data_IF_725684711439
#
_entry.id   IF_725684711439
#
_cell.length_a   1.000
_cell.length_b   1.000
_cell.length_c   1.000
_cell.angle_alpha   90.00
_cell.angle_beta   90.00
_cell.angle_gamma   90.00
#
_symmetry.space_group_name_H-M   'P 1'
#
loop_
_entity.id
_entity.type
_entity.pdbx_description
1 polymer ?
#
# COMPACT_ATOMS: atom_id res chain seq x y z
N UNK A 1 22.00 12.72 -14.35
CA UNK A 1 22.22 10.93 -14.44
C UNK A 1 21.09 10.17 -13.97
N UNK A 2 19.46 9.70 -14.67
CA UNK A 2 18.81 8.48 -14.21
C UNK A 2 19.62 7.22 -14.01
N UNK A 3 19.89 7.49 -12.88
CA UNK A 3 19.92 6.19 -12.15
C UNK A 3 19.36 5.05 -12.63
N UNK A 4 20.13 4.26 -13.14
CA UNK A 4 19.17 2.75 -14.47
C UNK A 4 18.94 1.87 -13.15
N UNK A 5 17.30 1.85 -12.44
CA UNK A 5 16.54 1.29 -11.75
C UNK A 5 16.79 -0.23 -11.77
N UNK A 6 17.93 -0.49 -11.08
CA UNK A 6 18.12 -1.84 -11.10
C UNK A 6 16.65 -2.63 -10.13
N UNK A 7 16.50 -3.78 -10.87
CA UNK A 7 15.08 -4.29 -9.78
C UNK A 7 15.90 -5.27 -8.81
N UNK A 8 14.87 -4.87 -7.44
CA UNK A 8 15.18 -5.66 -6.38
C UNK A 8 15.98 -7.06 -6.63
N UNK A 9 17.15 -7.34 -6.32
CA UNK A 9 17.94 -8.99 -6.21
C UNK A 9 16.68 -9.65 -5.54
N UNK A 10 16.30 -9.17 -4.49
CA UNK A 10 14.79 -10.03 -4.12
C UNK A 10 14.09 -9.23 -3.12
N UNK A 11 13.09 -9.84 -2.25
CA UNK A 11 11.57 -8.79 -2.01
C UNK A 11 11.79 -9.42 -0.64
N UNK A 12 11.65 -8.90 0.36
CA UNK A 12 11.95 -9.70 1.98
C UNK A 12 10.48 -10.04 1.75
N UNK A 13 10.73 -11.87 3.28
CA UNK A 13 9.47 -11.93 3.34
C UNK A 13 8.82 -11.30 4.77
N UNK A 14 8.96 -10.33 4.75
CA UNK A 14 7.95 -9.32 5.26
C UNK A 14 7.30 -8.21 4.81
N UNK A 15 6.15 -7.81 5.57
CA UNK A 15 4.90 -7.39 4.62
C UNK A 15 4.80 -6.09 4.56
N UNK A 16 4.44 -5.17 3.71
CA UNK A 16 3.33 -4.09 4.41
C UNK A 16 2.02 -3.87 3.53
N UNK A 17 0.78 -3.87 4.24
CA UNK A 17 -0.18 -3.15 3.70
C UNK A 17 -0.57 -2.16 4.23
N UNK A 18 -2.06 -1.14 3.52
CA UNK A 18 -2.33 -0.03 3.43
C UNK A 18 -4.07 -0.94 3.83
N UNK A 19 -4.78 -0.06 4.63
CA UNK A 19 -6.21 -0.51 5.11
C UNK A 19 -6.83 0.68 3.81
N UNK A 20 -6.92 0.39 2.73
CA UNK A 20 -7.54 1.07 1.28
C UNK A 20 -8.68 1.93 1.73
N UNK A 21 -9.53 2.22 2.78
CA UNK A 21 -11.24 2.92 2.99
C UNK A 21 -10.67 3.88 3.89
N UNK A 22 -9.98 4.00 4.87
CA UNK A 22 -9.98 4.96 5.86
C UNK A 22 -9.16 6.33 5.61
N UNK A 23 -9.36 6.25 4.54
CA UNK A 23 -9.25 7.96 4.29
C UNK A 23 -9.43 8.49 2.64
N UNK A 24 -10.60 8.98 2.85
CA UNK A 24 -11.34 9.37 1.30
C UNK A 24 -11.47 8.51 -0.09
N UNK A 25 -11.64 8.78 -0.81
CA UNK A 25 -11.99 7.94 -2.36
C UNK A 25 -10.84 7.49 -3.22
N UNK A 26 -11.32 6.56 -4.14
CA UNK A 26 -10.16 6.21 -5.46
C UNK A 26 -8.85 6.78 -4.89
N UNK A 27 -9.11 7.97 -5.44
CA UNK A 27 -7.94 8.63 -5.59
C UNK A 27 -7.13 8.42 -4.50
N UNK A 28 -7.27 8.58 -3.00
CA UNK A 28 -6.23 8.51 -2.48
C UNK A 28 -5.74 6.95 -1.90
N UNK A 29 -6.38 6.29 -2.02
CA UNK A 29 -6.70 4.70 -1.99
C UNK A 29 -5.72 4.26 -2.96
N UNK A 30 -5.40 5.16 -4.48
CA UNK A 30 -4.16 4.68 -5.43
C UNK A 30 -2.79 5.05 -4.67
N UNK A 31 -3.00 6.31 -4.18
CA UNK A 31 -1.77 7.16 -3.54
C UNK A 31 -1.37 6.65 -2.91
N UNK A 32 -1.83 6.14 -1.38
CA UNK A 32 -1.96 5.21 -0.79
C UNK A 32 -1.33 3.95 -0.66
N UNK A 33 -0.95 3.12 -1.58
CA UNK A 33 -0.66 1.88 -1.99
C UNK A 33 0.59 2.33 -2.93
N UNK A 34 0.87 3.66 -3.86
CA UNK A 34 1.85 4.02 -4.12
C UNK A 34 3.26 4.26 -3.43
N UNK A 35 2.17 4.98 -2.29
CA UNK A 35 3.29 5.86 -1.44
C UNK A 35 3.97 4.40 -0.50
N UNK A 36 2.84 3.41 -0.16
CA UNK A 36 3.89 1.89 0.41
C UNK A 36 4.84 1.58 -0.19
N UNK A 37 4.40 1.47 -1.35
CA UNK A 37 5.43 0.77 -2.58
C UNK A 37 6.47 1.49 -2.71
N UNK A 38 6.93 2.97 -2.90
CA UNK A 38 7.97 3.62 -2.63
C UNK A 38 8.72 3.21 -1.36
N UNK A 39 8.02 3.47 -0.30
CA UNK A 39 8.44 2.96 1.89
C UNK A 39 9.12 1.80 2.05
N UNK A 40 8.57 1.20 0.86
CA UNK A 40 8.11 -0.64 1.55
C UNK A 40 10.46 -0.97 1.31
N UNK A 41 10.84 -0.86 0.59
CA UNK A 41 12.45 -0.42 0.58
C UNK A 41 12.79 0.16 2.10
N UNK A 42 12.76 1.04 2.27
CA UNK A 42 13.19 2.18 3.42
C UNK A 42 12.56 0.59 4.92
N UNK A 43 11.40 0.59 4.83
CA UNK A 43 10.93 -0.38 5.58
C UNK A 43 11.41 -1.71 5.79
N UNK A 44 12.50 -2.56 4.85
CA UNK A 44 12.63 -3.48 4.44
C UNK A 44 11.78 -4.55 4.35
N UNK A 45 10.38 -4.03 3.77
CA UNK A 45 9.36 -4.68 3.65
C UNK A 45 9.19 -4.92 1.88
N UNK A 46 7.76 -6.24 1.73
CA UNK A 46 7.41 -6.39 0.56
C UNK A 46 6.05 -5.70 0.12
N UNK A 47 5.59 -4.28 -0.57
CA UNK A 47 4.63 -4.01 -0.23
C UNK A 47 3.49 -5.18 -0.80
N UNK A 48 2.44 -5.04 0.01
CA UNK A 48 1.00 -5.63 -0.73
C UNK A 48 0.19 -4.75 -1.17
N UNK A 49 -0.29 -5.09 -2.56
CA UNK A 49 -1.47 -4.83 -3.09
C UNK A 49 -2.66 -5.21 -3.14
N UNK A 50 -3.53 -4.80 -3.58
CA UNK A 50 -4.48 -5.59 -2.99
C UNK A 50 -6.23 -4.84 -3.70
N UNK A 51 -6.70 -4.19 -2.78
CA UNK A 51 -7.75 -3.92 -3.18
C UNK A 51 -8.07 -2.11 -3.05
N UNK A 52 -9.07 -2.07 -3.97
CA UNK A 52 -9.72 -0.46 -3.21
C UNK A 52 -11.41 -1.28 -2.88
N UNK A 53 -11.77 0.30 -2.17
CA UNK A 53 -13.06 0.32 -1.43
C UNK A 53 -13.98 0.64 -2.05
N UNK A 54 -15.41 0.65 -2.59
CA UNK A 54 -16.11 1.42 -3.40
C UNK A 54 -17.42 0.67 -2.74
N UNK A 55 -18.79 1.90 -2.39
CA UNK A 55 -19.89 1.75 -1.70
C UNK A 55 -19.63 0.22 -1.10
N UNK A 56 -19.07 -0.04 0.06
CA UNK A 56 -18.55 -0.87 0.62
C UNK A 56 -18.51 -2.46 0.15
N UNK A 57 -17.67 -2.58 -1.03
CA UNK A 57 -17.40 -3.45 -1.79
C UNK A 57 -15.73 -3.32 -2.13
N UNK A 58 -15.25 -4.04 -1.98
CA UNK A 58 -14.03 -4.63 -2.20
C UNK A 58 -13.68 -5.29 -3.29
N UNK A 59 -13.26 -4.12 -3.99
CA UNK A 59 -12.45 -4.63 -5.68
C UNK A 59 -10.80 -5.15 -6.18
N UNK A 60 -10.72 -5.92 -6.66
CA UNK A 60 -9.13 -6.48 -6.50
C UNK A 60 -8.80 -5.38 -7.60
N UNK A 61 -7.39 -4.72 -7.02
CA UNK A 61 -6.48 -4.02 -7.69
C UNK A 61 -6.07 -4.33 -9.25
N UNK A 62 -6.17 -5.57 -10.01
CA UNK A 62 -6.31 -6.05 -10.89
C UNK A 62 -7.23 -5.42 -12.24
N UNK A 63 -8.26 -5.57 -11.38
CA UNK A 63 -9.64 -5.41 -11.55
C UNK A 63 -9.46 -3.80 -12.21
N UNK A 64 -8.81 -3.47 -11.66
CA UNK A 64 -8.42 -1.51 -12.08
C UNK A 64 -7.49 -0.68 -12.74
N UNK A 65 -6.34 -1.79 -12.71
CA UNK A 65 -4.99 -1.22 -12.64
C UNK A 65 -3.66 -2.35 -13.20
N UNK A 66 -3.26 -2.03 -13.97
CA UNK A 66 -1.70 -2.32 -14.12
C UNK A 66 -0.87 -2.16 -13.16
N UNK A 67 -0.13 -2.99 -12.40
CA UNK A 67 1.14 -2.60 -11.24
C UNK A 67 2.06 -3.58 -11.62
N UNK A 68 2.20 -3.89 -12.75
CA UNK A 68 3.20 -4.68 -13.24
C UNK A 68 4.83 -3.63 -13.18
N UNK A 69 4.37 -2.04 -13.79
CA UNK A 69 5.55 -1.77 -13.82
C UNK A 69 6.08 -1.60 -12.29
N UNK A 70 5.13 -1.10 -11.44
CA UNK A 70 5.27 -0.96 -9.99
C UNK A 70 6.17 -1.84 -9.64
N UNK A 71 5.74 -3.24 -9.67
CA UNK A 71 6.44 -4.28 -9.31
C UNK A 71 8.17 -4.70 -10.27
N UNK A 72 8.16 -4.28 -11.34
CA UNK A 72 9.46 -3.96 -11.17
C UNK A 72 10.36 -3.30 -11.03
N UNK A 73 9.77 -2.05 -10.63
CA UNK A 73 10.91 -1.39 -10.32
C UNK A 73 11.35 -1.15 -7.76
N UNK A 74 10.15 -1.78 -7.80
CA UNK A 74 9.87 -1.59 -6.17
C UNK A 74 9.08 -3.17 -5.69
N UNK A 75 9.55 -3.20 -4.63
CA UNK A 75 8.91 -4.73 -3.51
C UNK A 75 7.99 -4.89 -3.54
N UNK A 76 6.46 -4.84 -5.03
CA UNK A 76 5.53 -5.06 -5.02
C UNK A 76 4.60 -6.32 -5.64
N UNK A 77 3.60 -6.98 -4.17
CA UNK A 77 3.36 -8.28 -4.52
C UNK A 77 1.98 -7.82 -4.76
N UNK A 78 1.09 -8.67 -5.76
CA UNK A 78 -0.44 -8.68 -5.67
C UNK A 78 -0.83 -9.44 -4.21
N UNK A 79 -2.10 -9.44 -3.75
CA UNK A 79 -2.57 -10.51 -2.48
C UNK A 79 -2.33 -11.70 -2.82
N UNK A 80 -2.57 -12.57 -3.86
CA UNK A 80 -2.50 -13.45 -3.92
C UNK A 80 -0.99 -14.10 -3.48
N UNK A 81 -0.11 -13.72 -3.81
CA UNK A 81 1.21 -13.99 -3.23
C UNK A 81 1.65 -13.59 -1.90
N UNK A 82 1.31 -12.57 -1.47
CA UNK A 82 0.89 -12.34 -0.28
C UNK A 82 0.61 -13.42 0.53
N UNK A 83 -0.51 -13.78 0.32
CA UNK A 83 -1.79 -15.20 0.77
C UNK A 83 -0.98 -16.47 0.48
N UNK A 84 -0.57 -16.81 -0.44
CA UNK A 84 0.94 -18.05 -0.50
C UNK A 84 1.87 -17.68 0.64
N UNK A 85 2.56 -17.03 0.35
CA UNK A 85 3.77 -16.49 1.03
C UNK A 85 4.11 -16.56 2.90
N UNK A 86 2.91 -15.69 3.06
CA UNK A 86 2.17 -15.82 4.61
C UNK A 86 2.03 -17.05 5.13
N UNK A 87 1.02 -17.78 3.92
CA UNK A 87 0.27 -19.71 4.25
C UNK A 87 1.78 -20.12 4.66
N UNK A 88 3.05 -20.11 3.68
CA UNK A 88 3.77 -20.87 4.18
C UNK A 88 5.29 -20.78 5.11
N UNK A 89 4.77 -19.84 5.55
CA UNK A 89 5.38 -19.10 6.87
C UNK A 89 5.46 -19.78 7.89
N UNK A 90 6.48 -20.27 8.75
CA UNK A 90 6.51 -21.08 10.29
C UNK A 90 5.30 -20.29 10.91
N UNK A 91 4.36 -20.59 11.64
CA UNK A 91 3.32 -20.15 12.40
C UNK A 91 3.86 -19.41 13.31
N UNK A 92 5.24 -19.53 14.66
CA UNK A 92 5.70 -18.40 14.77
C UNK A 92 6.30 -17.50 14.11
N UNK A 93 6.15 -17.25 13.18
CA UNK A 93 6.70 -16.38 12.58
C UNK A 93 6.08 -15.61 11.71
N UNK A 94 4.65 -15.72 12.39
CA UNK A 94 2.94 -14.76 11.42
C UNK A 94 2.85 -13.84 12.13
N UNK A 95 3.96 -12.71 12.94
CA UNK A 95 3.65 -11.72 13.73
C UNK A 95 2.65 -10.76 13.20
N UNK A 96 2.02 -9.89 13.26
CA UNK A 96 1.35 -8.82 12.84
C UNK A 96 0.90 -7.57 13.40
N UNK A 97 1.06 -6.15 13.10
CA UNK A 97 1.13 -5.52 13.65
C UNK A 97 0.43 -4.11 12.70
N UNK A 98 -0.04 -3.01 13.40
CA UNK A 98 -0.84 -2.42 12.80
C UNK A 98 -0.97 -1.12 13.42
N UNK A 99 -0.64 0.06 12.41
CA UNK A 99 -0.48 1.50 12.94
C UNK A 99 -1.38 2.54 12.46
N UNK A 100 -2.42 3.18 13.47
CA UNK A 100 -3.66 3.80 13.08
C UNK A 100 -4.93 3.12 13.03
N UNK A 101 -5.15 2.41 11.76
CA UNK A 101 -6.32 1.84 11.88
C UNK A 101 -6.38 -0.07 11.55
N UNK A 102 -6.44 -0.64 12.31
CA UNK A 102 -6.61 -2.17 12.12
C UNK A 102 -7.51 -2.90 10.95
N UNK A 103 -6.67 -3.89 10.46
CA UNK A 103 -7.09 -4.37 9.01
C UNK A 103 -8.83 -5.32 9.16
N UNK A 104 -9.61 -4.87 9.98
CA UNK A 104 -10.54 -6.18 10.45
C UNK A 104 -11.57 -6.05 9.52
N UNK A 105 -11.37 -5.19 8.45
CA UNK A 105 -12.67 -5.29 7.66
C UNK A 105 -12.07 -5.24 6.45
N UNK A 106 -10.68 -5.41 6.12
CA UNK A 106 -10.19 -5.80 4.64
C UNK A 106 -10.21 -7.16 4.70
N UNK A 107 -9.61 -7.60 2.78
CA UNK A 107 -9.61 -9.11 2.88
C UNK A 107 -8.37 -9.34 3.46
N UNK A 108 -7.76 -9.16 3.52
CA UNK A 108 -6.48 -9.63 4.46
C UNK A 108 -6.62 -10.02 5.33
N UNK A 109 -8.23 -9.68 6.36
CA UNK A 109 -8.67 -9.73 8.16
C UNK A 109 -7.80 -11.42 7.97
N UNK A 110 -8.52 -12.52 7.35
CA UNK A 110 -8.79 -13.83 7.67
C UNK A 110 -7.05 -14.47 7.85
N UNK A 111 -5.91 -13.76 7.29
CA UNK A 111 -4.45 -13.86 7.66
C UNK A 111 -4.10 -13.33 8.54
N UNK A 112 -4.46 -12.07 8.80
CA UNK A 112 -3.71 -11.14 10.41
C UNK A 112 -4.92 -11.05 11.19
N UNK A 113 -5.68 -11.59 11.73
CA UNK A 113 -6.88 -11.13 12.41
C UNK A 113 -6.67 -10.94 14.17
N UNK A 114 -5.52 -11.41 14.26
CA UNK A 114 -4.36 -10.55 15.07
C UNK A 114 -3.64 -9.22 15.10
N UNK A 115 -3.64 -8.86 14.15
CA UNK A 115 -2.84 -7.29 14.12
C UNK A 115 -3.09 -6.48 15.57
N UNK A 116 -1.86 -6.95 16.14
CA UNK A 116 -1.53 -5.54 17.30
C UNK A 116 -1.54 -4.17 16.80
N UNK A 117 -2.46 -3.31 17.54
CA UNK A 117 -1.94 -1.88 17.34
C UNK A 117 -0.85 -1.71 17.60
N UNK A 118 0.24 -0.58 17.70
CA UNK A 118 1.34 0.14 17.54
C UNK A 118 1.19 1.26 18.75
N UNK A 119 1.22 0.93 20.05
CA UNK A 119 1.35 2.01 20.52
C UNK A 119 2.13 3.46 20.63
N UNK A 120 1.03 4.22 20.62
CA UNK A 120 1.23 5.87 20.97
C UNK A 120 1.39 6.51 18.98
N UNK A 121 0.91 5.17 18.35
CA UNK A 121 0.13 5.69 16.91
C UNK A 121 -1.38 5.97 17.23
N UNK A 122 -1.80 7.29 16.74
CA UNK A 122 -3.14 7.91 16.92
C UNK A 122 -3.63 7.17 16.08
N UNK A 123 -5.13 6.71 16.20
CA UNK A 123 -6.28 5.96 15.41
C UNK A 123 -6.35 6.88 13.88
N UNK A 124 -6.44 8.00 14.22
CA UNK A 124 -6.47 8.86 13.26
C UNK A 124 -5.48 10.19 13.17
N UNK A 125 -4.65 10.78 12.16
CA UNK A 125 -4.00 11.54 12.01
C UNK A 125 -4.47 13.15 11.77
N UNK A 126 -4.00 13.65 12.33
CA UNK A 126 -4.50 15.64 12.85
C UNK A 126 -4.20 16.25 11.57
N UNK A 127 -4.76 16.37 10.02
CA UNK A 127 -4.14 16.30 9.22
C UNK A 127 -3.39 18.21 9.34
N UNK A 128 -4.17 19.02 10.62
CA UNK A 128 -3.28 20.45 10.90
C UNK A 128 -2.14 20.19 11.05
N UNK A 129 -1.49 19.24 11.26
CA UNK A 129 0.13 19.20 11.87
C UNK A 129 0.91 18.83 10.75
N UNK A 130 0.25 19.13 9.37
CA UNK A 130 0.60 18.78 7.97
C UNK A 130 2.03 18.70 7.29
N UNK A 131 2.68 19.10 7.88
CA UNK A 131 4.54 19.87 7.28
C UNK A 131 5.33 18.57 7.81
N UNK A 132 5.36 17.86 9.48
CA UNK A 132 5.92 16.99 9.64
C UNK A 132 5.35 15.06 9.28
N UNK A 133 4.54 15.53 9.01
CA UNK A 133 3.73 14.49 9.23
C UNK A 133 4.07 12.83 8.66
N UNK A 134 5.28 12.91 7.30
CA UNK A 134 5.97 11.97 6.85
C UNK A 134 7.28 11.49 7.49
N UNK A 135 8.08 12.06 8.22
CA UNK A 135 8.55 12.47 9.36
C UNK A 135 8.76 11.49 10.46
N UNK A 136 7.89 12.27 10.51
CA UNK A 136 7.22 11.34 12.26
C UNK A 136 6.66 10.31 12.39
N UNK A 137 6.20 9.96 11.31
CA UNK A 137 5.04 8.94 11.08
C UNK A 137 6.52 7.48 10.65
N UNK A 138 7.16 7.59 9.90
CA UNK A 138 8.25 6.99 9.45
C UNK A 138 9.48 6.92 10.88
N UNK A 139 9.21 8.10 11.63
CA UNK A 139 10.15 7.91 13.01
C UNK A 139 9.53 7.28 13.66
N UNK A 140 7.76 7.05 14.18
CA UNK A 140 7.84 6.42 15.05
C UNK A 140 7.60 5.12 14.27
N UNK A 141 7.60 4.53 13.19
CA UNK A 141 7.14 3.00 12.81
C UNK A 141 8.65 2.55 12.53
N UNK A 142 9.67 3.28 12.40
CA UNK A 142 10.69 2.48 12.15
C UNK A 142 11.61 2.67 13.84
N UNK A 143 11.19 3.52 14.77
CA UNK A 143 11.64 3.48 16.07
C UNK A 143 10.98 1.94 16.59
N UNK A 144 10.10 2.01 16.31
CA UNK A 144 8.97 0.63 16.67
C UNK A 144 9.83 -0.50 16.72
N UNK A 145 10.34 -1.41 17.72
CA UNK A 145 11.31 -2.32 17.64
C UNK A 145 9.62 -3.29 16.93
N UNK A 146 9.29 -3.22 17.56
CA UNK A 146 7.63 -4.41 17.29
C UNK A 146 7.18 -4.35 15.22
N UNK A 147 7.06 -2.92 15.29
CA UNK A 147 7.26 -2.29 13.63
C UNK A 147 8.18 -3.06 13.02
N UNK A 148 9.48 -3.46 13.02
CA UNK A 148 10.75 -3.59 12.89
C UNK A 148 10.62 -5.02 12.50
N UNK A 149 9.89 -6.04 13.66
CA UNK A 149 10.12 -7.33 13.49
C UNK A 149 8.98 -8.20 12.99
N UNK A 150 8.04 -7.62 13.09
CA UNK A 150 7.14 -8.04 12.43
C UNK A 150 6.65 -8.92 11.35
N UNK A 151 6.24 -9.89 10.79
CA UNK A 151 6.11 -10.27 9.47
C UNK A 151 5.27 -9.30 8.41
N UNK A 152 4.66 -8.91 9.42
CA UNK A 152 3.46 -8.07 8.67
C UNK A 152 3.12 -6.78 9.21
N UNK A 153 2.85 -5.17 8.52
CA UNK A 153 2.76 -4.32 9.17
C UNK A 153 1.15 -3.50 8.30
N UNK A 154 0.28 -3.63 8.79
CA UNK A 154 -0.72 -2.95 8.45
C UNK A 154 -0.67 -1.67 8.73
N UNK A 155 -1.04 -0.57 7.64
CA UNK A 155 -1.23 0.84 8.09
C UNK A 155 -2.63 1.46 7.98
N UNK A 156 -2.48 2.54 8.46
CA UNK A 156 -4.49 3.17 7.89
C UNK A 156 -4.10 3.71 6.63
N UNK A 157 -5.07 3.72 5.96
CA UNK A 157 -4.67 4.47 4.73
C UNK A 157 -4.52 6.33 4.84
N UNK A 158 -4.94 7.18 5.89
CA UNK A 158 -4.35 8.12 6.62
C UNK A 158 -2.98 8.02 6.37
N UNK A 159 -2.42 7.31 7.20
CA UNK A 159 -1.17 7.65 7.53
C UNK A 159 -0.18 6.91 6.30
N UNK A 160 -0.77 5.68 5.41
CA UNK A 160 0.22 5.73 4.32
C UNK A 160 -0.17 6.49 3.26
N UNK A 161 -1.13 7.56 3.18
CA UNK A 161 -1.35 8.87 2.24
C UNK A 161 -0.84 10.37 3.14
N UNK A 162 -0.04 10.20 3.87
CA UNK A 162 0.22 10.58 4.60
C UNK A 162 2.03 11.01 4.73
N UNK A 163 2.32 9.95 4.59
CA UNK A 163 4.02 8.88 4.35
C UNK A 163 4.03 9.41 2.79
N UNK A 164 4.08 10.66 2.39
CA UNK A 164 4.23 11.63 1.11
C UNK A 164 5.81 10.92 0.76
N UNK A 165 6.54 10.47 -0.15
CA UNK A 165 7.43 10.07 -0.81
C UNK A 165 7.89 11.91 -1.22
N UNK A 166 8.82 11.52 -1.97
CA UNK A 166 9.23 13.27 -2.44
C UNK A 166 8.63 13.38 -3.77
N UNK A 167 8.58 14.56 -4.02
CA UNK A 167 7.48 14.88 -5.81
C UNK A 167 8.17 13.81 -6.62
N UNK A 168 9.41 13.78 -6.85
CA UNK A 168 10.56 13.23 -7.94
C UNK A 168 9.34 11.41 -7.55
N UNK A 169 10.00 10.99 -6.68
CA UNK A 169 9.93 9.64 -6.13
C UNK A 169 8.51 9.25 -6.75
N UNK A 170 7.23 10.10 -6.34
CA UNK A 170 6.09 9.88 -6.29
C UNK A 170 5.08 9.64 -7.74
N UNK A 171 6.09 11.17 -8.48
CA UNK A 171 5.66 10.96 -9.94
C UNK A 171 6.09 10.13 -10.65
N UNK A 172 7.48 9.19 -10.65
CA UNK A 172 8.12 7.85 -11.05
C UNK A 172 7.39 6.86 -10.16
N UNK A 173 6.76 6.81 -9.43
CA UNK A 173 6.06 5.45 -9.01
C UNK A 173 4.69 5.60 -9.40
N UNK A 174 4.34 6.89 -9.82
CA UNK A 174 2.87 6.97 -9.96
C UNK A 174 2.52 6.55 -11.70
N UNK A 175 3.52 6.92 -12.51
CA UNK A 175 3.51 6.35 -14.26
C UNK A 175 4.08 5.24 -14.00
N UNK A 176 4.19 4.47 -13.05
CA UNK A 176 4.36 3.07 -13.21
C UNK A 176 2.52 1.99 -13.09
N UNK A 177 2.16 3.00 -12.87
CA UNK A 177 0.48 2.28 -12.76
C UNK A 177 -0.58 2.87 -13.83
N UNK A 178 -0.31 1.71 -14.59
CA UNK A 178 -1.58 2.29 -15.62
C UNK A 178 -3.03 1.32 -15.20
N UNK A 179 -4.21 2.35 -16.18
CA UNK A 179 -5.13 1.66 -15.93
C UNK A 179 -5.43 0.22 -16.56
N UNK A 180 -6.19 -0.73 -16.59
CA UNK A 180 -6.15 -2.15 -17.04
C UNK A 180 -6.89 -1.86 -17.88
N UNK A 181 -5.99 -3.03 -19.08
CA UNK A 181 -6.81 -2.70 -20.34
C UNK A 181 -8.22 -2.70 -20.72
N UNK A 182 -8.72 -3.24 -19.64
CA UNK A 182 -10.48 -3.42 -20.09
C UNK A 182 -11.39 -1.83 -19.42
N UNK A 183 -10.36 -1.14 -18.51
CA UNK A 183 -10.68 0.39 -18.16
C UNK A 183 -10.01 1.73 -19.20
N UNK A 184 -9.80 1.06 -20.30
CA UNK A 184 -9.03 2.28 -20.77
C UNK A 184 -10.50 2.06 -22.17
N UNK A 185 -10.22 0.96 -22.41
CA UNK A 185 -11.91 0.24 -23.61
C UNK A 185 -12.52 1.05 -23.11
N UNK A 186 -13.19 0.90 -21.80
CA UNK A 186 -14.70 1.46 -21.08
C UNK A 186 -14.56 2.70 -20.48
N UNK A 187 -13.75 3.99 -20.92
CA UNK A 187 -13.24 5.17 -20.51
C UNK A 187 -13.57 5.48 -21.93
N UNK A 188 -12.48 4.71 -22.84
CA UNK A 188 -13.09 5.59 -24.62
C UNK A 188 -14.30 4.96 -24.98
N UNK A 189 -15.20 4.05 -24.74
CA UNK A 189 -16.33 3.80 -25.15
C UNK A 189 -17.35 4.80 -24.35
N UNK A 190 -17.07 5.19 -23.00
CA UNK A 190 -17.97 6.26 -22.16
C UNK A 190 -17.38 7.81 -23.20
N UNK A 191 -16.42 8.20 -23.47
CA UNK A 191 -15.91 9.29 -24.17
C UNK A 191 -16.94 9.29 -25.11
N UNK A 192 -16.79 8.46 -26.31
CA UNK A 192 -17.37 8.26 -27.50
C UNK A 192 -18.90 8.72 -27.16
N UNK A 193 -19.75 7.68 -26.39
CA UNK A 193 -20.84 8.00 -26.26
C UNK A 193 -21.15 9.44 -25.59
N UNK A 194 -20.35 10.26 -24.71
CA UNK A 194 -20.59 11.41 -24.81
C UNK A 194 -20.33 12.52 -25.06
N UNK A 195 -20.19 12.30 -26.52
CA UNK A 195 -19.25 13.52 -27.42
C UNK A 195 -17.83 14.45 -26.67
N UNK A 196 -17.34 13.48 -26.20
CA UNK A 196 -16.14 13.92 -25.25
C UNK A 196 -15.06 13.92 -26.31
N UNK A 197 -14.72 13.41 -27.81
CA UNK A 197 -13.69 13.60 -28.74
C UNK A 197 -12.61 14.63 -28.82
#
# INVERSE_FOLDING_TARGET
>A
AAASVQRPASCPDRFVFVNTHTFGRHHNQLQEMVNIAVWARSLNRTAVVGWFRHNHRWTAMDALYDFSGLSRRYCVIPHKDFAARWGSMPQGQRTAVCAGQGVADTPVKSQVRKCRMLPGVPAHYDSRHGVDSTKTMLGIISAAPEAREAAFLGLSGEIAFFMRPGLLEQAAAGRLVVPAVHIVAEAADFATKSGLQ
#
